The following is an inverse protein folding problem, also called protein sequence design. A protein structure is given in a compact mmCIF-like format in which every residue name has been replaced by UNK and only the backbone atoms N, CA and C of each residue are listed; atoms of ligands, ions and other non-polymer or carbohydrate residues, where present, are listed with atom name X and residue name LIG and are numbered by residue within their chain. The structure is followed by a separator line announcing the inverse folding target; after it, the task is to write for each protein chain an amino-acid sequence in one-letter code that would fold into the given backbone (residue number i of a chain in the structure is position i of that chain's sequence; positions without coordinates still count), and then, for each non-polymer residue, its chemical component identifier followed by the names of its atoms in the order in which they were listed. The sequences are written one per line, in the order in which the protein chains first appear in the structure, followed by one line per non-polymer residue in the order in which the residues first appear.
data_IF_018791957333
#
_entry.id   IF_018791957333
#
_cell.length_a   1.000
_cell.length_b   1.000
_cell.length_c   1.000
_cell.angle_alpha   90.00
_cell.angle_beta   90.00
_cell.angle_gamma   90.00
#
_symmetry.space_group_name_H-M   'P 1'
#
loop_
_entity.id
_entity.type
_entity.pdbx_description
1 polymer ?
#
# COMPACT_ATOMS: atom_id res chain seq x y z
N UNK A 1 22.40 -11.33 -10.82
CA UNK A 1 21.74 -10.54 -10.11
C UNK A 1 21.34 -10.94 -8.66
N UNK A 2 21.83 -11.25 -7.32
CA UNK A 2 21.85 -11.54 -6.19
C UNK A 2 20.34 -11.35 -5.64
N UNK A 3 19.57 -11.89 -5.19
CA UNK A 3 18.08 -11.68 -4.80
C UNK A 3 18.74 -11.57 -2.95
N UNK A 4 19.06 -10.36 -2.90
CA UNK A 4 19.00 -9.79 -1.62
C UNK A 4 17.83 -10.19 -0.75
N UNK A 5 17.63 -11.44 0.25
CA UNK A 5 16.57 -12.26 0.64
C UNK A 5 16.70 -10.40 1.74
N UNK A 6 14.92 -10.00 1.77
CA UNK A 6 15.00 -8.78 2.71
C UNK A 6 13.95 -9.47 3.15
N UNK A 7 14.80 -9.11 4.58
CA UNK A 7 14.40 -9.64 5.68
C UNK A 7 12.64 -8.83 5.69
N UNK A 8 11.40 -9.69 5.91
CA UNK A 8 10.35 -8.88 5.59
C UNK A 8 10.24 -8.27 7.27
N UNK A 9 10.73 -8.66 8.27
CA UNK A 9 10.39 -7.72 9.60
C UNK A 9 11.06 -6.53 9.38
N UNK A 10 12.48 -6.24 8.40
CA UNK A 10 12.71 -4.80 8.18
C UNK A 10 11.90 -4.00 7.48
N UNK A 11 11.33 -4.35 6.89
CA UNK A 11 10.03 -3.55 5.69
C UNK A 11 8.92 -3.08 6.58
N UNK A 12 8.85 -3.16 8.38
CA UNK A 12 7.53 -2.86 8.93
C UNK A 12 7.74 -1.36 9.29
N UNK A 13 7.32 -0.62 8.66
CA UNK A 13 7.03 1.03 8.76
C UNK A 13 5.48 1.36 9.33
N UNK A 14 5.70 2.03 10.75
CA UNK A 14 5.19 2.97 10.84
C UNK A 14 4.98 4.04 10.67
N UNK A 15 3.41 4.24 10.32
CA UNK A 15 3.04 5.11 9.71
C UNK A 15 1.25 6.22 10.38
N UNK A 16 1.64 7.43 10.67
CA UNK A 16 0.42 8.08 11.45
C UNK A 16 -1.06 8.52 10.33
N UNK A 17 -1.87 8.07 10.67
CA UNK A 17 -3.35 8.33 10.60
C UNK A 17 -4.02 9.56 11.15
N UNK A 18 -5.04 10.34 10.50
CA UNK A 18 -6.05 11.13 11.11
C UNK A 18 -7.21 9.98 12.06
N UNK A 19 -6.90 10.16 12.73
CA UNK A 19 -8.26 9.35 13.98
C UNK A 19 -9.32 9.16 13.08
N UNK A 20 -10.16 9.51 12.88
CA UNK A 20 -11.31 9.10 11.76
C UNK A 20 -11.14 8.14 11.00
N UNK A 21 -9.94 8.71 10.13
CA UNK A 21 -9.59 7.12 8.40
C UNK A 21 -8.69 5.92 9.55
N UNK A 22 -7.91 6.11 10.75
CA UNK A 22 -8.08 5.05 11.10
C UNK A 22 -9.15 3.42 11.79
N UNK A 23 -10.18 4.38 12.17
CA UNK A 23 -11.32 3.98 12.64
C UNK A 23 -12.11 3.74 11.61
N UNK A 24 -12.00 3.97 10.38
CA UNK A 24 -13.20 3.60 9.22
C UNK A 24 -12.43 2.25 8.35
N UNK A 25 -10.91 2.25 8.29
CA UNK A 25 -10.09 0.95 8.15
C UNK A 25 -10.12 -0.10 9.04
N UNK A 26 -10.19 0.44 10.53
CA UNK A 26 -10.49 -0.69 11.90
C UNK A 26 -11.70 -1.68 11.04
N UNK A 27 -12.81 -0.12 10.97
CA UNK A 27 -14.35 -1.19 10.68
C UNK A 27 -14.38 -1.83 9.27
N UNK A 28 -13.40 -1.43 8.58
CA UNK A 28 -13.70 -2.25 7.29
C UNK A 28 -12.76 -3.21 7.05
N UNK A 29 -11.33 -3.47 8.00
CA UNK A 29 -10.98 -4.51 8.39
C UNK A 29 -11.64 -5.93 8.86
N UNK A 30 -12.64 -5.50 10.29
CA UNK A 30 -13.47 -6.29 10.70
C UNK A 30 -14.60 -6.75 10.26
N UNK A 31 -15.44 -6.22 8.69
CA UNK A 31 -16.31 -6.72 8.03
C UNK A 31 -15.32 -7.83 7.16
N UNK A 32 -14.04 -7.37 6.26
CA UNK A 32 -13.68 -8.24 5.62
C UNK A 32 -12.56 -9.23 6.24
N UNK A 33 -12.45 -9.77 7.52
CA UNK A 33 -11.80 -10.41 8.47
C UNK A 33 -10.51 -10.51 7.42
N UNK A 34 -9.94 -9.09 7.65
CA UNK A 34 -8.95 -9.25 7.46
C UNK A 34 -7.76 -7.96 8.54
N UNK A 35 -6.23 -7.83 8.15
CA UNK A 35 -5.56 -6.75 8.79
C UNK A 35 -5.90 -5.63 8.60
N UNK A 36 -5.73 -3.97 8.98
CA UNK A 36 -5.58 -2.77 8.84
C UNK A 36 -4.27 -3.18 7.47
N UNK A 37 -2.77 -3.33 7.73
CA UNK A 37 -2.22 -3.55 7.24
C UNK A 37 -2.87 -4.08 5.74
N UNK A 38 -3.20 -5.06 5.60
CA UNK A 38 -3.57 -6.19 4.57
C UNK A 38 -4.23 -4.66 3.32
N UNK A 39 -5.35 -4.02 4.22
CA UNK A 39 -6.09 -2.87 3.23
C UNK A 39 -4.88 -1.63 2.82
N UNK A 40 -4.05 -1.56 3.79
CA UNK A 40 -3.47 -0.30 3.58
C UNK A 40 -2.19 -0.86 2.50
N UNK A 41 -2.29 -2.03 1.93
CA UNK A 41 -0.58 -3.08 1.26
C UNK A 41 -2.10 -2.91 -0.26
N UNK A 42 -2.57 -3.62 -0.07
CA UNK A 42 -4.51 -3.50 -1.65
C UNK A 42 -3.87 -2.44 -2.05
N UNK A 43 -4.25 -1.21 -0.89
CA UNK A 43 -4.22 0.58 -1.14
C UNK A 43 -3.49 1.25 -2.32
N UNK A 44 -2.06 0.84 -1.72
CA UNK A 44 -0.86 1.24 -2.02
C UNK A 44 -0.36 0.36 -3.45
N UNK A 45 -0.42 -0.88 -3.16
CA UNK A 45 -0.04 -1.45 -4.46
C UNK A 45 -0.94 -1.03 -5.83
N UNK A 46 -2.23 -0.60 -5.54
CA UNK A 46 -3.65 -0.75 -6.29
C UNK A 46 -2.99 1.24 -7.25
N UNK A 47 -2.88 2.04 -6.34
CA UNK A 47 -2.18 3.34 -6.30
C UNK A 47 -0.99 3.42 -7.30
N UNK A 48 -0.09 2.87 -6.77
CA UNK A 48 1.10 2.59 -7.57
C UNK A 48 1.23 2.03 -8.70
N UNK A 49 0.08 0.88 -8.77
CA UNK A 49 0.32 0.45 -10.20
C UNK A 49 -0.52 1.80 -11.43
N UNK A 50 -1.35 2.15 -10.80
CA UNK A 50 -1.81 3.41 -11.85
C UNK A 50 -1.15 4.39 -11.97
N UNK A 51 -0.15 4.75 -10.97
CA UNK A 51 0.95 5.70 -11.21
C UNK A 51 1.96 5.37 -11.82
N UNK A 52 2.11 4.28 -11.81
CA UNK A 52 3.15 3.65 -13.15
C UNK A 52 2.92 3.77 -14.27
N UNK A 53 1.61 3.23 -14.72
CA UNK A 53 0.68 3.38 -15.79
C UNK A 53 0.75 5.35 -15.93
N UNK A 54 0.25 5.79 -15.35
CA UNK A 54 -0.12 7.20 -16.18
C UNK A 54 1.75 7.93 -16.36
N UNK A 55 2.67 6.97 -15.59
CA UNK A 55 3.70 7.89 -15.51
C UNK A 55 4.47 7.41 -17.12
N UNK A 56 4.17 5.99 -17.14
CA UNK A 56 4.88 5.53 -18.12
C UNK A 56 3.90 6.61 -19.92
N UNK A 57 2.82 6.26 -20.02
CA UNK A 57 2.47 7.48 -20.49
C UNK A 57 2.86 8.55 -20.71
N UNK A 58 2.88 9.43 -19.96
CA UNK A 58 3.45 10.98 -19.74
C UNK A 58 4.70 10.87 -20.60
N UNK A 59 5.99 10.03 -20.07
CA UNK A 59 6.90 9.61 -20.65
C UNK A 59 6.95 9.28 -21.88
N UNK A 60 5.95 8.32 -22.36
CA UNK A 60 6.37 8.10 -24.01
C UNK A 60 5.73 9.58 -25.29
N UNK A 61 4.62 9.67 -24.25
CA UNK A 61 3.99 11.29 -25.19
C UNK A 61 4.72 12.66 -25.18
N UNK A 62 5.84 12.87 -24.00
CA UNK A 62 6.82 14.12 -24.32
C UNK A 62 7.75 13.76 -25.41
#
# INVERSE_FOLDING_TARGET
MAKRKTNPEELKRSIRFKAKSIEDMKKLAAVRGISVSDIVREFVESNLENYRRSFIFFVKHV
#
